data_IF_348965291697
#
_entry.id   IF_348965291697
#
_cell.length_a   1.000
_cell.length_b   1.000
_cell.length_c   1.000
_cell.angle_alpha   90.00
_cell.angle_beta   90.00
_cell.angle_gamma   90.00
#
_symmetry.space_group_name_H-M   'P 1'
#
loop_
_entity.id
_entity.type
_entity.pdbx_description
1 polymer ?
#
# COMPACT_ATOMS: atom_id res chain seq x y z
N UNK A 1 -76.24 -6.99 2.15
CA UNK A 1 -75.29 -7.70 1.19
C UNK A 1 -74.58 -6.35 0.30
N UNK A 2 -75.20 -5.37 0.43
CA UNK A 2 -74.54 -3.98 -0.33
C UNK A 2 -73.44 -3.19 0.93
N UNK A 3 -74.28 -3.11 1.90
CA UNK A 3 -73.14 -2.46 2.72
C UNK A 3 -71.95 -3.37 3.56
N UNK A 4 -72.14 -4.39 3.42
CA UNK A 4 -70.77 -5.50 4.16
C UNK A 4 -70.15 -5.83 2.59
N UNK A 5 -70.45 -5.62 1.35
CA UNK A 5 -69.55 -5.60 1.19
C UNK A 5 -68.63 -4.01 0.24
N UNK A 6 -69.31 -3.11 0.52
CA UNK A 6 -68.58 -2.12 0.61
C UNK A 6 -68.12 -1.85 2.10
N UNK A 7 -68.09 -2.26 2.89
CA UNK A 7 -67.14 -2.28 4.62
C UNK A 7 -65.78 -3.15 4.54
N UNK A 8 -66.27 -4.58 3.34
CA UNK A 8 -65.33 -5.13 3.12
C UNK A 8 -64.14 -4.29 2.28
N UNK A 9 -64.92 -3.67 1.48
CA UNK A 9 -64.13 -3.06 0.13
C UNK A 9 -63.39 -1.96 0.99
N UNK A 10 -63.87 -1.07 2.05
CA UNK A 10 -63.30 0.00 2.50
C UNK A 10 -62.25 -0.61 4.00
N UNK A 11 -62.82 -1.46 4.33
CA UNK A 11 -61.38 -2.41 5.52
C UNK A 11 -60.24 -2.58 4.46
N UNK A 12 -60.56 -3.61 3.30
CA UNK A 12 -58.89 -3.92 2.80
C UNK A 12 -58.72 -2.84 2.33
N UNK A 13 -59.27 -1.58 1.55
CA UNK A 13 -58.31 -0.24 1.46
C UNK A 13 -57.77 0.35 2.42
N UNK A 14 -58.34 0.49 3.65
CA UNK A 14 -57.71 0.75 4.58
C UNK A 14 -56.71 -0.28 5.32
N UNK A 15 -56.56 -1.44 5.07
CA UNK A 15 -55.15 -2.35 5.15
C UNK A 15 -54.54 -2.19 4.63
N UNK A 16 -54.64 -1.77 3.08
CA UNK A 16 -53.96 -1.52 2.46
C UNK A 16 -52.69 -0.16 2.21
N UNK A 17 -53.88 0.64 2.87
CA UNK A 17 -53.22 2.30 3.41
C UNK A 17 -52.00 2.03 4.14
N UNK A 18 -52.65 1.51 4.83
CA UNK A 18 -51.82 0.89 6.46
C UNK A 18 -50.60 0.33 6.17
N UNK A 19 -50.79 -0.93 5.58
CA UNK A 19 -49.19 -1.60 4.67
C UNK A 19 -48.60 -0.84 3.82
N UNK A 20 -48.77 0.02 3.34
CA UNK A 20 -47.82 1.35 2.52
C UNK A 20 -47.53 2.50 3.20
N UNK A 21 -48.26 2.74 4.45
CA UNK A 21 -47.55 3.35 5.20
C UNK A 21 -46.62 3.13 5.95
N UNK A 22 -46.69 1.58 6.63
CA UNK A 22 -45.97 0.66 7.39
C UNK A 22 -44.96 0.65 6.50
N UNK A 23 -44.44 0.22 5.43
CA UNK A 23 -43.48 -0.39 4.41
C UNK A 23 -42.95 1.46 4.34
N UNK A 24 -43.41 2.30 3.91
CA UNK A 24 -42.81 3.87 3.87
C UNK A 24 -42.03 4.17 5.55
N UNK A 25 -42.45 3.82 6.57
CA UNK A 25 -41.94 3.66 7.65
C UNK A 25 -40.66 3.32 8.21
N UNK A 26 -40.93 2.00 7.56
CA UNK A 26 -39.65 1.26 7.74
C UNK A 26 -38.72 1.32 6.83
N UNK A 27 -38.92 2.05 5.68
CA UNK A 27 -38.15 2.78 4.43
C UNK A 27 -37.43 3.79 5.39
N UNK A 28 -38.28 4.41 5.70
CA UNK A 28 -37.59 5.95 6.34
C UNK A 28 -36.73 5.86 7.46
N UNK A 29 -37.05 4.64 8.79
CA UNK A 29 -36.23 4.21 9.99
C UNK A 29 -34.65 3.42 9.35
N UNK A 30 -34.98 2.77 8.46
CA UNK A 30 -33.81 1.74 7.83
C UNK A 30 -32.99 2.78 7.02
N UNK A 31 -32.96 4.17 6.51
CA UNK A 31 -32.54 4.84 5.62
C UNK A 31 -31.70 6.04 6.43
N UNK A 32 -30.86 6.28 6.10
CA UNK A 32 -29.71 7.23 6.81
C UNK A 32 -29.49 8.06 5.89
N UNK A 33 -29.78 9.41 5.56
CA UNK A 33 -29.36 10.27 4.50
C UNK A 33 -27.94 10.31 4.64
N UNK A 34 -27.22 10.09 3.52
CA UNK A 34 -25.83 10.64 2.81
C UNK A 34 -25.84 11.31 1.96
N UNK A 35 -25.22 12.27 1.94
CA UNK A 35 -25.13 13.75 0.96
C UNK A 35 -26.62 14.04 0.26
N UNK A 36 -27.89 14.04 1.22
CA UNK A 36 -29.28 14.30 0.85
C UNK A 36 -29.60 12.97 0.13
N UNK A 37 -29.61 12.02 -0.62
CA UNK A 37 -29.87 10.63 -0.61
C UNK A 37 -30.50 9.90 0.42
N UNK A 38 -31.50 8.92 0.53
CA UNK A 38 -31.60 8.34 1.47
C UNK A 38 -30.76 6.43 1.25
N UNK A 39 -29.87 6.35 2.21
CA UNK A 39 -29.31 4.51 1.84
C UNK A 39 -29.51 4.20 2.81
N UNK A 40 -29.91 2.97 2.47
CA UNK A 40 -30.08 1.70 3.14
C UNK A 40 -29.01 1.65 3.99
N UNK A 41 -29.32 1.69 5.39
CA UNK A 41 -28.64 1.30 6.82
C UNK A 41 -27.32 0.02 6.55
N UNK A 42 -27.85 -0.73 5.53
CA UNK A 42 -26.61 -2.19 5.03
C UNK A 42 -25.77 -1.38 4.41
N UNK A 43 -26.45 -0.64 3.21
CA UNK A 43 -25.66 -0.18 2.42
C UNK A 43 -24.41 1.35 2.95
N UNK A 44 -25.27 1.54 3.42
CA UNK A 44 -23.60 2.82 4.51
C UNK A 44 -23.02 2.36 5.18
N UNK A 45 -22.89 1.27 6.14
CA UNK A 45 -22.30 0.11 7.06
C UNK A 45 -21.22 -0.22 5.76
N UNK A 46 -21.75 -0.79 5.08
CA UNK A 46 -20.79 -1.46 4.33
C UNK A 46 -20.19 -0.81 3.51
N UNK A 47 -20.42 0.63 2.89
CA UNK A 47 -19.38 1.57 1.93
C UNK A 47 -18.39 2.30 3.40
N UNK A 48 -18.74 2.41 4.81
CA UNK A 48 -17.93 3.03 5.65
C UNK A 48 -16.94 1.88 5.70
N UNK A 49 -17.29 0.39 6.13
CA UNK A 49 -16.17 -0.29 6.24
C UNK A 49 -15.11 -0.53 5.03
N UNK A 50 -16.09 -0.30 3.94
CA UNK A 50 -15.02 -0.52 2.84
C UNK A 50 -13.84 0.34 2.73
N UNK A 51 -14.29 1.55 2.93
CA UNK A 51 -13.60 2.52 2.75
C UNK A 51 -12.45 2.71 4.47
N UNK A 52 -12.83 2.50 5.31
CA UNK A 52 -12.07 1.97 6.52
C UNK A 52 -10.67 1.01 6.15
N UNK A 53 -11.49 0.22 5.39
CA UNK A 53 -10.41 -1.14 5.11
C UNK A 53 -9.42 -0.82 3.65
N UNK A 54 -9.93 -0.11 2.84
CA UNK A 54 -9.17 0.49 2.05
C UNK A 54 -7.90 1.05 2.82
N UNK A 55 -8.51 2.69 3.33
CA UNK A 55 -7.37 2.72 3.48
C UNK A 55 -6.29 2.53 4.70
N UNK A 56 -6.73 1.55 5.79
CA UNK A 56 -6.09 0.53 6.56
C UNK A 56 -5.12 -0.30 5.72
N UNK A 57 -5.53 -1.08 4.70
CA UNK A 57 -4.83 -1.41 4.16
C UNK A 57 -3.94 -0.60 2.82
N UNK A 58 -4.02 0.09 2.27
CA UNK A 58 -3.39 1.71 2.05
C UNK A 58 -2.02 2.10 2.64
N UNK A 59 -2.13 2.21 4.37
CA UNK A 59 -1.67 2.05 5.37
C UNK A 59 -0.69 1.38 5.65
N UNK A 60 -1.13 -0.10 5.41
CA UNK A 60 0.00 -1.50 5.74
C UNK A 60 0.81 -1.36 4.69
N UNK A 61 0.39 -1.17 3.36
CA UNK A 61 1.11 -1.14 2.40
C UNK A 61 2.35 -0.58 1.89
N UNK A 62 2.04 1.01 2.45
CA UNK A 62 2.97 1.87 2.49
C UNK A 62 3.79 1.68 3.94
N UNK A 63 3.64 1.26 4.79
CA UNK A 63 4.71 1.04 5.64
C UNK A 63 5.34 -0.23 5.61
N UNK A 64 4.65 -1.33 4.90
CA UNK A 64 5.76 -2.42 4.67
C UNK A 64 6.77 -2.14 3.49
N UNK A 65 6.48 -1.17 2.50
CA UNK A 65 7.17 -0.58 1.37
C UNK A 65 8.11 0.07 1.82
N UNK A 66 8.07 0.99 2.86
CA UNK A 66 8.95 1.73 3.42
C UNK A 66 9.73 1.56 4.33
N UNK A 67 9.78 0.33 5.27
CA UNK A 67 10.41 -0.44 5.64
C UNK A 67 11.27 -1.22 4.96
N UNK A 68 10.44 -1.88 3.50
CA UNK A 68 11.57 -2.69 2.85
C UNK A 68 12.60 -1.85 2.07
N UNK A 69 11.65 -0.44 1.60
CA UNK A 69 12.62 0.36 1.40
C UNK A 69 13.61 0.98 1.82
N UNK A 70 13.74 1.28 2.73
CA UNK A 70 14.88 1.76 4.28
C UNK A 70 15.91 0.38 4.32
N UNK A 71 15.67 -0.81 4.60
CA UNK A 71 16.46 -1.57 4.53
C UNK A 71 17.39 -1.94 3.25
N UNK A 72 16.41 -1.91 2.12
CA UNK A 72 17.31 -2.24 0.53
C UNK A 72 18.08 -0.65 0.48
N UNK A 73 18.01 0.34 0.73
CA UNK A 73 18.80 1.74 0.88
C UNK A 73 20.56 1.39 1.77
N UNK A 74 19.95 0.66 3.10
CA UNK A 74 20.83 0.18 3.93
C UNK A 74 21.54 -0.32 3.28
N UNK A 75 21.52 -1.75 2.73
CA UNK A 75 22.02 -2.58 1.97
C UNK A 75 22.68 -2.12 1.10
N UNK A 76 22.34 -1.34 0.34
CA UNK A 76 22.77 -0.63 -1.14
C UNK A 76 24.23 0.31 -0.83
N UNK A 77 23.84 1.09 0.39
CA UNK A 77 25.10 1.77 1.09
C UNK A 77 25.98 1.15 1.92
N UNK A 78 25.94 0.05 2.33
CA UNK A 78 26.86 -0.71 2.83
C UNK A 78 27.65 -1.65 1.62
N UNK A 79 26.86 -2.21 0.47
CA UNK A 79 27.47 -2.54 -0.43
C UNK A 79 28.38 -1.98 -1.61
N UNK A 80 28.12 -0.71 -1.04
CA UNK A 80 28.77 0.99 -1.62
C UNK A 80 30.18 0.79 -1.13
N UNK A 81 29.99 1.11 -0.03
CA UNK A 81 31.33 1.12 1.24
C UNK A 81 32.03 -0.33 1.04
N UNK A 82 31.82 -1.63 0.91
CA UNK A 82 32.56 -2.87 0.78
C UNK A 82 33.21 -2.54 -0.88
N UNK A 83 32.51 -2.10 -2.07
CA UNK A 83 32.85 -1.97 -3.00
C UNK A 83 34.18 -0.80 -3.27
N UNK A 84 33.53 0.10 -2.85
CA UNK A 84 35.42 1.15 -2.59
C UNK A 84 36.05 0.94 -1.31
N UNK A 85 36.39 0.11 -0.42
CA UNK A 85 37.39 -0.54 0.01
C UNK A 85 37.89 -1.66 -0.66
N UNK A 86 37.45 -2.40 -1.68
CA UNK A 86 37.92 -2.97 -2.12
C UNK A 86 38.60 -2.67 -3.68
N UNK A 87 37.76 -1.65 -4.35
CA UNK A 87 38.59 -0.90 -4.84
C UNK A 87 40.07 0.13 -4.55
N UNK A 88 40.02 0.61 -3.30
CA UNK A 88 41.14 1.43 -3.05
C UNK A 88 42.24 0.29 -2.55
N UNK A 89 41.67 -1.11 -1.84
CA UNK A 89 42.50 -1.97 -1.40
C UNK A 89 43.65 -2.79 -3.04
N UNK A 90 42.61 -2.53 -4.00
CA UNK A 90 42.96 -2.65 -5.33
C UNK A 90 43.82 -2.08 -5.83
N UNK A 91 43.57 -0.87 -5.53
CA UNK A 91 44.34 0.13 -6.46
C UNK A 91 45.94 0.17 -5.64
N UNK A 92 45.81 -0.13 -4.15
CA UNK A 92 47.01 0.20 -3.88
C UNK A 92 47.98 -0.88 -3.85
N UNK A 93 47.53 -2.17 -4.14
CA UNK A 93 48.15 -3.37 -4.31
C UNK A 93 48.54 -3.40 -5.83
N UNK A 94 47.88 -2.50 -6.95
CA UNK A 94 48.20 -2.44 -8.44
C UNK A 94 49.63 -1.25 -8.22
N UNK A 95 49.64 -0.36 -7.75
CA UNK A 95 50.45 1.14 -7.55
C UNK A 95 51.89 0.06 -6.68
N UNK A 96 51.46 -0.83 -6.11
CA UNK A 96 52.71 -1.22 -5.16
C UNK A 96 53.33 -2.68 -6.10
N UNK A 97 52.62 -3.44 -6.96
CA UNK A 97 53.14 -4.18 -7.82
C UNK A 97 53.93 -3.15 -9.22
N UNK A 98 53.58 -2.20 -9.42
CA UNK A 98 54.35 -0.72 -10.28
C UNK A 98 54.93 -0.92 -10.13
N UNK A 99 55.33 -0.12 -8.23
CA UNK A 99 56.78 0.00 -7.92
C UNK A 99 57.71 -1.15 -7.91
N UNK A 100 57.37 -2.00 -7.34
CA UNK A 100 57.83 -3.61 -7.17
C UNK A 100 58.97 -3.74 -8.52
N UNK A 101 58.19 -3.66 -9.80
CA UNK A 101 58.27 -4.20 -11.09
C UNK A 101 59.59 -2.60 -11.12
N UNK A 102 59.20 -1.53 -11.27
CA UNK A 102 60.35 -0.74 -11.90
C UNK A 102 61.15 -0.71 -11.10
N UNK A 103 61.30 -1.02 -9.95
CA UNK A 103 62.80 -1.66 -8.87
C UNK A 103 63.44 -2.96 -9.24
N UNK A 104 62.86 -3.92 -9.88
CA UNK A 104 63.24 -5.09 -10.57
C UNK A 104 64.00 -4.52 -12.06
N UNK A 105 63.36 -3.78 -12.55
CA UNK A 105 63.54 -3.51 -13.96
C UNK A 105 65.08 -2.70 -13.81
N UNK A 106 65.35 -1.45 -12.70
CA UNK A 106 66.38 -0.77 -12.50
C UNK A 106 67.38 -1.60 -12.02
N UNK A 107 66.90 -2.67 -11.15
CA UNK A 107 68.13 -3.21 -10.38
C UNK A 107 69.04 -4.46 -11.55
N UNK A 108 68.08 -4.98 -12.40
CA UNK A 108 68.33 -5.31 -14.10
C UNK A 108 69.34 -4.48 -14.70
N UNK A 109 69.08 -3.64 -14.75
CA UNK A 109 69.70 -2.58 -16.02
C UNK A 109 70.75 -1.94 -15.00
N UNK A 110 70.99 -2.12 -13.71
CA UNK A 110 72.42 -1.55 -13.26
C UNK A 110 73.16 -2.99 -12.40
N UNK A 111 72.83 -3.88 -12.87
CA UNK A 111 73.59 -5.52 -13.03
C UNK A 111 73.80 -5.63 -14.38
N UNK A 112 73.10 -5.30 -15.57
CA UNK A 112 73.51 -5.35 -16.54
C UNK A 112 74.72 -4.67 -17.21
N UNK A 113 74.87 -3.30 -16.58
CA UNK A 113 76.00 -1.75 -16.38
C UNK A 113 76.89 -2.36 -16.02
N UNK A 114 77.01 -3.06 -15.14
CA UNK A 114 78.42 -3.41 -13.97
C UNK A 114 78.65 -4.89 -14.15
N UNK A 115 78.19 -5.53 -15.34
CA UNK A 115 78.90 -6.41 -15.62
C UNK A 115 79.88 -5.87 -16.95
#
# INVERSE_FOLDING_TARGET
MKNERENIAYLNETLTQKTLELDNALFKENSISLFGAPLNKFTYSFILWTIIIGFGAGIVFFVFKFLKSNVIAKQAQDSLLIVEEEFEIHRKNSIEREQKLRRQLQDEINKHRNS
#
